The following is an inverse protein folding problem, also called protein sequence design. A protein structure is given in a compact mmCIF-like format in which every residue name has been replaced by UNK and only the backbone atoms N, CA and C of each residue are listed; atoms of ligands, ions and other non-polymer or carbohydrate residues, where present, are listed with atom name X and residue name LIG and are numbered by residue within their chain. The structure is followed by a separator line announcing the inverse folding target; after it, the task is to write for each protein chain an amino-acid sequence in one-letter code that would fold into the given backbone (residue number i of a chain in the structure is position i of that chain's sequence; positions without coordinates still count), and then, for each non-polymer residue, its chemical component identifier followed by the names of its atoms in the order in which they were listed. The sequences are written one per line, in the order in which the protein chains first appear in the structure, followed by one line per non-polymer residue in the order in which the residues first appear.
data_IF_048264868442
#
_entry.id   IF_048264868442
#
_cell.length_a   1.000
_cell.length_b   1.000
_cell.length_c   1.000
_cell.angle_alpha   90.00
_cell.angle_beta   90.00
_cell.angle_gamma   90.00
#
_symmetry.space_group_name_H-M   'P 1'
#
loop_
_entity.id
_entity.type
_entity.pdbx_description
1 polymer ?
#
# COMPACT_ATOMS: atom_id res chain seq x y z
N UNK A 1 -18.47 23.84 -6.85
CA UNK A 1 -19.05 23.67 -6.92
C UNK A 1 -20.22 23.15 -8.04
N UNK A 2 -20.72 21.81 -7.79
CA UNK A 2 -20.87 20.78 -8.52
C UNK A 2 -19.93 19.82 -9.31
N UNK A 3 -19.14 20.27 -9.23
CA UNK A 3 -18.02 19.54 -9.64
C UNK A 3 -18.02 17.75 -8.94
N UNK A 4 -17.14 17.43 -10.00
CA UNK A 4 -17.00 15.29 -9.47
C UNK A 4 -15.81 15.39 -9.69
N UNK A 5 -15.52 14.49 -8.24
CA UNK A 5 -14.25 14.00 -7.84
C UNK A 5 -14.89 12.48 -8.18
N UNK A 6 -13.67 11.75 -8.99
CA UNK A 6 -13.96 10.65 -9.32
C UNK A 6 -12.13 9.92 -8.95
N UNK A 7 -12.20 8.86 -8.15
CA UNK A 7 -10.64 8.63 -7.83
C UNK A 7 -10.62 6.91 -7.60
N UNK A 8 -9.17 6.39 -7.28
CA UNK A 8 -9.05 4.97 -6.97
C UNK A 8 -7.57 5.55 -6.27
N UNK A 9 -7.95 4.55 -5.26
CA UNK A 9 -6.54 4.76 -3.60
C UNK A 9 -6.41 3.84 -3.22
N UNK A 10 -5.24 3.48 -2.35
CA UNK A 10 -5.34 2.32 -1.56
C UNK A 10 -6.35 2.47 -0.37
N UNK A 11 -6.99 1.52 -0.23
CA UNK A 11 -7.71 1.00 0.85
C UNK A 11 -7.25 0.63 2.37
N UNK A 12 -7.59 0.56 3.31
CA UNK A 12 -7.01 -0.24 4.76
C UNK A 12 -6.98 -2.23 4.21
N UNK A 13 -5.65 -2.38 4.89
CA UNK A 13 -5.14 -3.60 4.17
C UNK A 13 -4.07 -3.73 3.04
N UNK A 14 -4.20 -2.38 1.88
CA UNK A 14 -3.56 -2.77 0.64
C UNK A 14 -2.47 -2.42 1.09
N UNK A 15 -1.35 -3.51 0.16
CA UNK A 15 0.16 -4.20 0.32
C UNK A 15 0.45 -4.12 2.07
N UNK A 16 -0.67 -5.26 2.77
CA UNK A 16 -0.52 -4.96 3.94
C UNK A 16 0.51 -5.84 4.30
N UNK A 17 0.68 -7.22 3.79
CA UNK A 17 1.82 -8.58 3.93
C UNK A 17 3.17 -8.02 3.61
N UNK A 18 3.19 -7.01 2.85
CA UNK A 18 4.63 -6.77 2.43
C UNK A 18 5.02 -5.25 3.49
N UNK A 19 3.48 -4.58 3.84
CA UNK A 19 3.90 -3.12 4.60
C UNK A 19 4.61 -3.66 6.08
N UNK A 20 3.80 -5.19 6.77
CA UNK A 20 4.20 -5.73 7.60
C UNK A 20 5.93 -6.61 8.16
N UNK A 21 5.83 -6.84 6.71
CA UNK A 21 7.67 -7.93 6.49
C UNK A 21 8.27 -6.19 6.74
N UNK A 22 8.02 -5.24 5.91
CA UNK A 22 9.38 -3.98 6.10
C UNK A 22 9.23 -3.32 7.23
N UNK A 23 8.24 -3.81 8.41
CA UNK A 23 8.29 -3.16 9.77
C UNK A 23 9.14 -4.27 10.46
N UNK A 24 8.48 -5.33 10.33
CA UNK A 24 9.35 -6.66 11.01
C UNK A 24 10.58 -7.10 11.25
N UNK A 25 11.45 -7.44 9.22
CA UNK A 25 12.85 -7.16 9.06
C UNK A 25 13.56 -6.15 9.43
N UNK A 26 13.08 -4.55 9.31
CA UNK A 26 13.64 -3.60 10.09
C UNK A 26 13.67 -4.17 11.56
N UNK A 27 12.65 -4.15 12.08
CA UNK A 27 12.90 -4.31 13.90
C UNK A 27 14.17 -5.44 14.28
N UNK A 28 13.53 -6.53 13.46
CA UNK A 28 14.72 -7.16 13.69
C UNK A 28 16.46 -7.02 14.04
N UNK A 29 16.48 -6.08 12.49
CA UNK A 29 17.84 -5.28 12.45
C UNK A 29 17.70 -4.17 13.74
N UNK A 30 17.12 -3.67 14.73
CA UNK A 30 16.61 -2.60 15.90
C UNK A 30 16.69 -1.33 14.88
N UNK A 31 15.88 -1.31 13.61
CA UNK A 31 15.52 0.13 12.94
C UNK A 31 13.92 -0.27 13.31
N UNK A 32 13.67 1.12 12.50
CA UNK A 32 11.94 1.33 12.75
C UNK A 32 11.90 1.96 11.16
N UNK A 33 10.72 1.16 10.76
CA UNK A 33 10.36 2.24 9.38
C UNK A 33 9.50 3.41 10.06
N UNK A 34 8.96 3.96 8.74
CA UNK A 34 7.83 5.16 8.80
C UNK A 34 6.86 5.00 8.58
N UNK A 35 5.64 5.16 9.02
CA UNK A 35 4.69 4.56 8.30
C UNK A 35 4.30 5.80 6.99
N UNK A 36 4.14 5.62 5.97
CA UNK A 36 4.16 6.83 5.21
C UNK A 36 3.20 7.12 4.23
N UNK A 37 1.89 5.77 4.80
CA UNK A 37 1.09 5.37 3.51
C UNK A 37 -0.18 5.61 4.53
N UNK A 38 -1.28 6.53 4.07
CA UNK A 38 -2.69 6.50 4.58
C UNK A 38 -3.23 5.58 3.28
N UNK A 39 -4.03 4.45 4.47
CA UNK A 39 -5.09 3.40 3.62
C UNK A 39 -6.08 3.47 4.64
N UNK A 40 -6.97 4.42 4.49
CA UNK A 40 -8.37 4.48 5.00
C UNK A 40 -9.31 3.31 4.90
N UNK A 41 -10.26 3.06 5.83
CA UNK A 41 -11.23 2.30 4.98
C UNK A 41 -12.62 3.55 4.59
N UNK A 42 -13.76 2.46 3.79
CA UNK A 42 -14.55 2.90 3.18
C UNK A 42 -15.24 4.57 4.12
N UNK A 43 -15.62 4.02 5.76
CA UNK A 43 -15.70 4.91 6.62
C UNK A 43 -15.11 5.99 6.71
N UNK A 44 -13.44 5.73 6.82
CA UNK A 44 -12.61 6.52 7.77
C UNK A 44 -12.82 8.35 6.26
N UNK A 45 -12.21 7.24 4.58
CA UNK A 45 -12.69 8.15 3.54
C UNK A 45 -13.76 8.96 3.59
N UNK A 46 -14.94 8.16 3.40
CA UNK A 46 -16.11 8.90 3.46
C UNK A 46 -16.20 10.11 4.13
N UNK A 47 -16.03 10.09 5.55
CA UNK A 47 -16.12 11.23 6.82
C UNK A 47 -15.35 11.76 6.38
N UNK A 48 -13.92 11.96 5.29
CA UNK A 48 -13.09 12.95 4.81
C UNK A 48 -13.25 13.56 4.17
N UNK A 49 -13.97 13.36 3.20
CA UNK A 49 -14.73 14.05 2.12
C UNK A 49 -15.74 14.29 2.52
N UNK A 50 -16.44 14.14 2.93
CA UNK A 50 -17.85 14.99 3.43
C UNK A 50 -17.51 16.07 4.49
N UNK A 51 -15.97 15.78 5.35
CA UNK A 51 -15.56 17.12 6.28
C UNK A 51 -15.24 18.22 5.29
N UNK A 52 -14.83 18.48 3.86
CA UNK A 52 -14.66 18.73 3.05
C UNK A 52 -15.31 19.29 2.15
N UNK A 53 -16.53 18.97 2.34
CA UNK A 53 -17.42 19.80 1.16
C UNK A 53 -18.13 19.00 0.31
N UNK A 54 -17.23 17.62 0.27
CA UNK A 54 -17.30 16.61 -0.65
C UNK A 54 -18.64 15.40 -0.39
N UNK A 55 -19.17 15.37 -1.03
CA UNK A 55 -20.67 14.26 -0.94
C UNK A 55 -20.28 13.19 -1.46
N UNK A 56 -20.07 11.73 -0.44
CA UNK A 56 -20.09 10.66 -1.71
C UNK A 56 -21.02 10.29 -1.63
N UNK A 57 -21.19 10.10 -3.32
CA UNK A 57 -21.88 9.52 -4.26
C UNK A 57 -22.13 7.57 -4.42
N UNK A 58 -20.61 7.06 -4.84
CA UNK A 58 -20.40 5.72 -4.21
C UNK A 58 -19.11 5.62 -3.70
N UNK A 59 -19.12 4.59 -3.29
CA UNK A 59 -18.18 3.89 -2.39
C UNK A 59 -17.58 2.65 -2.50
N UNK A 60 -16.77 2.52 -3.14
CA UNK A 60 -16.56 0.65 -3.07
C UNK A 60 -15.25 0.41 -2.84
N UNK A 61 -14.91 -0.51 -2.21
CA UNK A 61 -13.91 -1.14 -1.62
C UNK A 61 -13.48 -2.80 -2.12
N UNK A 62 -12.43 -3.41 -2.93
CA UNK A 62 -12.16 -4.40 -3.38
C UNK A 62 -10.72 -5.38 -3.31
N UNK A 63 -10.45 -6.19 -3.27
CA UNK A 63 -8.81 -6.48 -3.46
C UNK A 63 -8.73 -6.39 -5.01
N UNK A 64 -7.27 -6.21 -5.05
CA UNK A 64 -6.93 -6.36 -6.26
C UNK A 64 -5.55 -7.01 -6.43
N UNK A 65 -5.45 -8.32 -6.17
CA UNK A 65 -4.04 -8.99 -6.48
C UNK A 65 -3.60 -8.27 -7.35
N UNK A 66 -2.71 -8.19 -7.51
CA UNK A 66 -1.75 -7.20 -8.85
C UNK A 66 -0.01 -7.94 -9.21
N UNK A 67 -0.24 -8.42 -10.60
CA UNK A 67 1.15 -8.64 -10.72
C UNK A 67 2.05 -7.59 -10.65
N UNK A 68 3.34 -7.78 -10.59
CA UNK A 68 4.69 -6.62 -10.01
C UNK A 68 5.51 -7.17 -11.67
N UNK A 69 5.22 -6.44 -12.19
CA UNK A 69 6.18 -5.91 -13.39
C UNK A 69 7.83 -6.32 -13.26
N UNK A 70 8.13 -5.75 -11.97
CA UNK A 70 9.62 -5.89 -11.75
C UNK A 70 10.00 -6.46 -10.54
N UNK A 71 9.08 -7.70 -9.85
CA UNK A 71 8.56 -8.45 -8.70
C UNK A 71 8.50 -7.54 -7.21
N UNK A 72 9.04 -8.59 -6.20
CA UNK A 72 8.51 -7.58 -5.42
C UNK A 72 9.72 -7.41 -4.97
N UNK A 73 11.09 -7.24 -4.96
CA UNK A 73 12.24 -6.70 -5.08
C UNK A 73 12.63 -4.93 -6.25
N UNK A 74 12.30 -5.40 -6.98
CA UNK A 74 11.87 -3.86 -7.96
C UNK A 74 10.47 -2.87 -7.44
N UNK A 75 9.57 -3.62 -6.50
CA UNK A 75 8.46 -2.54 -6.24
C UNK A 75 9.30 -1.80 -4.86
N UNK A 76 9.64 -3.13 -4.08
CA UNK A 76 10.68 -2.03 -2.46
C UNK A 76 11.55 -1.16 -3.28
N UNK A 77 12.30 -1.22 -3.94
CA UNK A 77 13.62 -0.39 -4.74
C UNK A 77 12.55 0.75 -5.04
N UNK A 78 11.25 0.81 -5.44
CA UNK A 78 10.47 2.00 -6.18
C UNK A 78 9.73 3.01 -4.85
N UNK A 79 9.24 1.81 -3.83
CA UNK A 79 8.23 2.52 -2.98
C UNK A 79 8.76 2.09 -1.43
N UNK A 80 10.12 1.67 -1.21
CA UNK A 80 10.28 1.84 0.09
C UNK A 80 11.44 2.96 0.78
N UNK A 81 11.46 3.61 0.22
CA UNK A 81 12.28 5.07 0.20
C UNK A 81 11.96 6.07 1.35
N UNK A 82 10.28 6.28 1.29
CA UNK A 82 9.62 6.84 2.73
C UNK A 82 9.96 6.44 3.77
N UNK A 83 9.73 4.98 3.65
CA UNK A 83 9.35 4.08 5.15
C UNK A 83 10.88 3.79 5.79
N UNK A 84 11.76 4.02 4.94
CA UNK A 84 13.42 3.95 5.56
C UNK A 84 14.20 5.15 5.38
N UNK A 85 13.20 6.37 6.05
CA UNK A 85 14.17 7.58 5.99
C UNK A 85 14.97 7.48 7.32
N UNK A 86 14.80 6.68 8.05
CA UNK A 86 15.43 6.81 9.07
C UNK A 86 16.34 5.43 9.46
N UNK A 87 16.63 4.75 8.11
CA UNK A 87 17.83 4.13 8.16
C UNK A 87 18.69 4.50 7.35
N UNK A 88 20.25 4.02 7.88
CA UNK A 88 20.99 4.52 6.68
C UNK A 88 20.77 3.41 5.31
N UNK A 89 21.55 4.07 4.62
CA UNK A 89 21.34 4.03 3.13
C UNK A 89 21.82 2.78 2.64
N UNK A 90 23.21 2.49 3.15
CA UNK A 90 23.93 1.06 3.15
C UNK A 90 23.45 -0.14 3.35
N UNK A 91 21.97 0.18 4.40
CA UNK A 91 21.18 -0.89 4.89
C UNK A 91 20.35 -1.12 4.15
N UNK A 92 19.86 -0.53 3.20
CA UNK A 92 18.60 -0.23 2.45
C UNK A 92 18.59 -1.55 1.76
N UNK A 93 19.62 -2.07 0.33
CA UNK A 93 19.46 -3.18 0.17
C UNK A 93 18.85 -4.47 0.66
N UNK A 94 20.07 -4.85 1.63
CA UNK A 94 19.76 -6.04 2.50
C UNK A 94 18.61 -5.98 3.28
N UNK A 95 17.88 -4.69 3.22
CA UNK A 95 17.22 -4.99 4.43
C UNK A 95 15.22 -5.44 3.09
N UNK A 96 15.63 -5.40 1.71
CA UNK A 96 14.96 -5.17 0.75
C UNK A 96 14.97 -6.47 0.10
N UNK A 97 16.32 -7.08 0.57
CA UNK A 97 16.32 -8.23 -0.09
C UNK A 97 15.25 -9.49 0.61
N UNK A 98 16.22 -9.11 2.23
CA UNK A 98 15.02 -9.76 2.97
C UNK A 98 13.72 -9.83 2.88
N UNK A 99 13.14 -8.39 2.93
CA UNK A 99 11.67 -8.55 2.67
C UNK A 99 11.27 -9.23 1.64
N UNK A 100 12.00 -8.98 0.60
CA UNK A 100 11.55 -9.78 -0.47
C UNK A 100 11.35 -11.45 -0.48
N UNK A 101 12.77 -11.47 0.27
CA UNK A 101 12.40 -13.28 0.66
C UNK A 101 11.10 -13.55 1.75
N UNK A 102 11.07 -12.97 2.29
CA UNK A 102 9.92 -13.10 3.41
C UNK A 102 8.84 -13.43 2.87
N UNK A 103 8.43 -12.14 2.30
CA UNK A 103 6.68 -11.93 1.51
C UNK A 103 6.55 -13.11 0.18
N UNK A 104 7.97 -13.56 -0.27
CA UNK A 104 7.23 -14.33 -1.51
C UNK A 104 7.18 -15.43 -0.92
N UNK A 105 6.91 -16.08 0.03
CA UNK A 105 6.31 -17.05 1.02
C UNK A 105 5.34 -16.40 1.37
N UNK A 106 4.67 -15.73 1.69
CA UNK A 106 3.42 -15.22 2.24
C UNK A 106 2.16 -14.63 0.88
N UNK A 107 2.45 -14.00 -0.16
CA UNK A 107 2.08 -13.67 -1.06
C UNK A 107 1.29 -14.77 -1.71
N UNK A 108 0.38 -14.40 -2.26
CA UNK A 108 -0.57 -15.31 -3.68
C UNK A 108 0.41 -15.49 -4.94
N UNK A 109 0.10 -16.35 -5.94
CA UNK A 109 0.79 -16.36 -6.89
C UNK A 109 -0.33 -16.65 -8.00
N UNK A 110 0.07 -16.46 -8.90
CA UNK A 110 -1.07 -16.69 -10.29
C UNK A 110 -0.44 -18.38 -10.61
N UNK A 111 -1.26 -18.46 -11.64
CA UNK A 111 -1.02 -19.53 -12.76
C UNK A 111 0.67 -19.93 -12.81
N UNK A 112 1.49 -19.49 -13.35
CA UNK A 112 2.53 -19.44 -13.70
C UNK A 112 3.27 -19.14 -12.94
N UNK A 113 3.15 -19.75 -11.32
CA UNK A 113 3.85 -19.14 -10.27
C UNK A 113 4.29 -17.55 -9.88
N UNK A 114 3.89 -16.52 -10.84
CA UNK A 114 3.83 -15.62 -10.52
C UNK A 114 3.36 -14.79 -9.37
N UNK A 115 4.14 -13.51 -8.29
CA UNK A 115 4.26 -13.27 -7.12
C UNK A 115 3.02 -12.19 -7.48
N UNK A 116 1.89 -11.85 -5.91
CA UNK A 116 0.70 -11.54 -6.46
C UNK A 116 0.88 -10.65 -5.42
N UNK A 117 1.17 -9.05 -5.44
CA UNK A 117 1.10 -7.89 -4.17
C UNK A 117 -0.44 -8.39 -4.03
N UNK A 118 -0.45 -7.90 -2.62
CA UNK A 118 -2.02 -8.03 -1.82
C UNK A 118 -2.36 -6.40 -2.00
N UNK A 119 -2.79 -5.83 -2.83
CA UNK A 119 -3.65 -4.78 -3.16
C UNK A 119 -5.03 -4.91 -2.84
N UNK A 120 -5.37 -3.40 -1.85
CA UNK A 120 -6.93 -3.65 -1.42
C UNK A 120 -6.87 -2.12 -2.41
N UNK A 121 -7.86 -1.88 -2.87
CA UNK A 121 -8.24 -0.66 -3.69
C UNK A 121 -9.85 -0.09 -3.03
N UNK A 122 -9.50 1.00 -3.02
CA UNK A 122 -11.22 1.95 -2.37
C UNK A 122 -11.44 3.21 -4.05
N UNK A 123 -12.52 2.47 -4.64
CA UNK A 123 -12.86 3.33 -5.45
C UNK A 123 -14.27 4.16 -5.20
N UNK A 124 -13.93 5.75 -5.31
CA UNK A 124 -15.58 6.77 -5.16
C UNK A 124 -15.13 7.54 -6.06
N UNK A 125 -16.85 8.22 -5.83
CA UNK A 125 -17.57 9.35 -6.76
C UNK A 125 -17.71 9.90 -5.93
N UNK A 126 -17.48 11.11 -5.63
CA UNK A 126 -17.86 12.54 -4.43
C UNK A 126 -18.14 13.40 -5.46
N UNK A 127 -19.51 14.68 -5.01
CA UNK A 127 -19.55 16.03 -5.48
C UNK A 127 -19.47 16.95 -4.66
N UNK A 128 -18.35 18.44 -5.56
CA UNK A 128 -18.46 18.98 -4.70
C UNK A 128 -19.95 19.98 -4.22
N UNK A 129 -20.48 20.22 -3.57
CA UNK A 129 -22.04 20.88 -2.78
C UNK A 129 -21.73 22.61 -2.57
#
# INVERSE_FOLDING_TARGET
KGGRFVAETGCKGNVGKIENAMFEVAEKHNFKTVKCWFFPTEKEKTELLNKYGLKVKRMISFSRPTLLPTGIKGWLQTFSAPAFVNIPKEMHEKLIDEIAEKVENELEKNENGQILADYVRLRFEAVKE
#
